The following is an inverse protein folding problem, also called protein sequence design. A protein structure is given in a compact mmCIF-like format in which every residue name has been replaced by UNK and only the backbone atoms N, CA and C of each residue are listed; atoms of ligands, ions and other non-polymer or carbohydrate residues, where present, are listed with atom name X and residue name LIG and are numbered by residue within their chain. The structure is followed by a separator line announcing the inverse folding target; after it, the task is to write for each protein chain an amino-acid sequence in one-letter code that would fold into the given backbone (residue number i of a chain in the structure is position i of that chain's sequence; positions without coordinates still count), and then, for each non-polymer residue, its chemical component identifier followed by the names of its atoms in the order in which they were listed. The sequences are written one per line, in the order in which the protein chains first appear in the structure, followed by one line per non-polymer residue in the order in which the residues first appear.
data_IF_305192431576
#
_entry.id   IF_305192431576
#
_cell.length_a   1.000
_cell.length_b   1.000
_cell.length_c   1.000
_cell.angle_alpha   90.00
_cell.angle_beta   90.00
_cell.angle_gamma   90.00
#
_symmetry.space_group_name_H-M   'P 1'
#
loop_
_entity.id
_entity.type
_entity.pdbx_description
1 polymer ?
#
# COMPACT_ATOMS: atom_id res chain seq x y z
N UNK A 1 6.13 -1.37 -44.91
CA UNK A 1 5.47 -0.54 -43.75
C UNK A 1 5.82 -1.23 -42.50
N UNK A 2 6.51 -0.25 -41.30
CA UNK A 2 7.10 -0.79 -40.49
C UNK A 2 6.32 -0.93 -39.30
N UNK A 3 6.55 -2.18 -38.40
CA UNK A 3 6.15 -2.25 -37.38
C UNK A 3 6.44 -1.55 -35.69
N UNK A 4 5.52 -0.85 -35.42
CA UNK A 4 5.93 -0.09 -34.56
C UNK A 4 6.10 -1.23 -32.91
N UNK A 5 7.18 -2.02 -32.92
CA UNK A 5 7.22 -2.66 -31.44
C UNK A 5 7.24 -1.77 -30.41
N UNK A 6 6.09 -1.54 -29.70
CA UNK A 6 5.95 -0.52 -28.61
C UNK A 6 7.05 -1.22 -27.57
N UNK A 7 7.34 -0.12 -26.79
CA UNK A 7 8.23 -0.28 -25.53
C UNK A 7 7.61 -1.19 -24.75
N UNK A 8 7.93 -2.42 -24.48
CA UNK A 8 7.97 -3.39 -23.38
C UNK A 8 8.71 -2.27 -22.36
N UNK A 9 7.99 -1.94 -21.38
CA UNK A 9 8.78 -1.39 -20.34
C UNK A 9 8.98 -2.83 -19.35
N UNK A 10 10.54 -2.68 -19.00
CA UNK A 10 11.27 -4.52 -18.86
C UNK A 10 10.89 -3.75 -17.22
N UNK A 11 10.09 -4.85 -17.11
CA UNK A 11 10.02 -4.73 -15.22
C UNK A 11 11.15 -5.94 -15.00
N UNK A 12 11.63 -4.68 -13.92
CA UNK A 12 13.16 -5.58 -12.73
C UNK A 12 12.30 -6.04 -11.80
N UNK A 13 12.81 -7.57 -11.40
CA UNK A 13 12.39 -8.31 -10.40
C UNK A 13 14.14 -7.58 -9.53
N UNK A 14 13.78 -6.52 -8.33
CA UNK A 14 14.60 -6.70 -7.54
C UNK A 14 14.58 -7.72 -6.35
N UNK A 15 15.71 -8.00 -5.99
CA UNK A 15 15.76 -8.92 -4.48
C UNK A 15 16.27 -7.48 -3.39
N UNK A 16 15.65 -7.34 -2.52
CA UNK A 16 15.66 -6.41 -1.71
C UNK A 16 17.19 -7.13 -0.05
N UNK A 17 17.67 -6.06 -0.36
CA UNK A 17 19.04 -6.67 0.73
C UNK A 17 18.84 -7.69 1.64
N UNK A 18 19.16 -8.94 1.44
CA UNK A 18 19.16 -9.58 3.02
C UNK A 18 19.43 -9.07 3.99
N UNK A 19 18.26 -8.45 4.86
CA UNK A 19 17.92 -7.31 6.13
C UNK A 19 17.57 -5.98 5.91
N UNK A 20 16.86 -6.17 4.86
CA UNK A 20 16.12 -4.87 4.77
C UNK A 20 14.52 -4.49 5.20
N UNK A 21 14.62 -3.75 6.40
CA UNK A 21 13.21 -3.33 7.13
C UNK A 21 12.43 -2.21 6.74
N UNK A 22 11.63 -2.25 6.95
CA UNK A 22 10.70 -1.34 7.02
C UNK A 22 10.12 -1.11 9.05
N UNK A 23 10.86 0.16 8.84
CA UNK A 23 11.13 0.47 10.39
C UNK A 23 9.87 1.26 10.89
N UNK A 24 9.93 0.85 12.44
CA UNK A 24 8.51 1.73 12.97
C UNK A 24 8.43 2.90 12.82
N UNK A 25 7.52 3.88 12.73
CA UNK A 25 7.20 4.82 12.23
C UNK A 25 7.25 5.41 10.80
N UNK A 26 7.77 4.34 10.06
CA UNK A 26 8.09 4.54 8.44
C UNK A 26 6.64 4.98 7.97
N UNK A 27 6.58 5.44 6.40
CA UNK A 27 5.12 5.36 5.96
C UNK A 27 5.65 4.39 4.30
N UNK A 28 4.66 3.33 4.20
CA UNK A 28 4.20 3.07 3.09
C UNK A 28 3.12 3.63 2.85
N UNK A 29 2.87 4.25 1.13
CA UNK A 29 2.31 4.92 0.41
C UNK A 29 1.33 3.81 -0.51
N UNK A 30 -0.03 3.85 -0.01
CA UNK A 30 -1.04 2.48 -0.47
C UNK A 30 -2.34 3.36 -1.86
N UNK A 31 -3.05 2.45 -1.98
CA UNK A 31 -4.05 2.87 -2.84
C UNK A 31 -4.95 2.16 -2.88
N UNK A 32 -6.54 2.57 -2.43
CA UNK A 32 -7.38 2.29 -2.10
C UNK A 32 -8.44 1.54 -4.04
N UNK A 33 -7.37 -0.42 -4.26
CA UNK A 33 -8.17 -0.69 -5.41
C UNK A 33 -9.75 -0.80 -5.24
N UNK A 34 -9.54 -1.73 -6.62
CA UNK A 34 -11.55 -2.24 -6.74
C UNK A 34 -11.61 -2.87 -5.74
N UNK A 35 -12.56 -3.05 -4.69
CA UNK A 35 -13.59 -4.41 -3.80
C UNK A 35 -12.63 -3.69 -2.42
N UNK A 36 -12.50 -2.86 -2.15
CA UNK A 36 -11.59 -2.67 -1.13
C UNK A 36 -10.05 -3.21 -0.95
N UNK A 37 -9.22 -3.46 -1.80
CA UNK A 37 -8.06 -4.04 -1.73
C UNK A 37 -6.95 -2.84 -1.84
N UNK A 38 -6.38 -2.96 -1.03
CA UNK A 38 -5.44 -2.03 -0.44
C UNK A 38 -4.20 -2.32 -1.21
N UNK A 39 -3.55 -1.41 -2.15
CA UNK A 39 -2.59 -2.02 -3.03
C UNK A 39 -1.79 -1.03 -2.58
N UNK A 40 -0.27 -1.56 -2.31
CA UNK A 40 0.86 -0.83 -2.18
C UNK A 40 1.43 0.13 -2.96
N UNK A 41 1.45 1.14 -3.04
CA UNK A 41 2.11 2.51 -4.71
C UNK A 41 3.33 2.36 -4.07
N UNK A 42 4.12 2.53 -3.12
CA UNK A 42 5.74 2.79 -2.68
C UNK A 42 5.86 2.49 -1.37
N UNK A 43 6.53 2.28 -2.13
CA UNK A 43 8.12 1.64 -0.36
C UNK A 43 9.16 2.71 -0.61
N UNK A 44 9.58 3.17 0.67
CA UNK A 44 10.88 4.13 0.36
C UNK A 44 10.74 4.93 -1.09
N UNK A 45 11.67 4.98 -2.19
CA UNK A 45 11.73 4.83 -3.36
C UNK A 45 11.20 3.83 -4.49
N UNK A 46 11.01 3.15 -3.99
CA UNK A 46 10.62 1.66 -4.71
C UNK A 46 9.10 2.10 -5.13
N UNK A 47 8.54 1.80 -6.29
CA UNK A 47 7.20 1.74 -6.52
C UNK A 47 6.89 0.17 -7.27
N UNK A 48 6.25 -1.11 -5.80
CA UNK A 48 6.23 -2.36 -6.38
C UNK A 48 4.74 -2.79 -7.27
N UNK A 49 5.14 -3.58 -7.62
CA UNK A 49 4.31 -4.22 -8.02
C UNK A 49 3.33 -5.24 -7.88
N UNK A 50 2.20 -5.47 -7.59
CA UNK A 50 1.46 -6.92 -6.85
C UNK A 50 1.85 -7.04 -6.02
N UNK A 51 1.66 -5.90 -4.92
CA UNK A 51 1.87 -6.06 -3.73
C UNK A 51 0.40 -4.84 -2.63
N UNK A 52 -0.12 -6.02 -1.96
CA UNK A 52 -0.99 -5.64 -0.88
C UNK A 52 -0.99 -5.80 0.03
N UNK A 53 -1.89 -4.75 0.77
CA UNK A 53 -2.10 -4.85 2.22
C UNK A 53 -3.29 -6.00 2.77
N UNK A 54 -2.56 -6.40 3.39
CA UNK A 54 -3.98 -7.79 3.80
C UNK A 54 -4.44 -6.97 4.88
N UNK A 55 -5.71 -6.54 5.04
CA UNK A 55 -6.66 -5.79 5.90
C UNK A 55 -7.16 -6.85 7.33
N UNK A 56 -6.70 -6.67 8.67
CA UNK A 56 -6.64 -6.85 9.47
C UNK A 56 -8.50 -6.87 10.38
N UNK A 57 -8.31 -5.41 10.33
CA UNK A 57 -10.01 -4.63 10.80
C UNK A 57 -9.97 -4.01 9.81
N UNK A 58 -11.55 -3.37 9.26
CA UNK A 58 -11.74 -2.18 8.82
C UNK A 58 -13.15 -1.81 9.97
N UNK A 59 -13.21 -0.15 10.02
CA UNK A 59 -14.30 0.07 11.22
C UNK A 59 -14.50 1.28 10.36
N UNK A 60 -15.44 1.54 9.43
CA UNK A 60 -16.77 2.65 9.85
C UNK A 60 -17.15 3.38 10.87
N UNK A 61 -16.69 4.93 11.30
CA UNK A 61 -17.27 5.98 11.98
C UNK A 61 -18.09 6.51 11.62
N UNK A 62 -19.53 6.44 11.94
CA UNK A 62 -20.00 7.41 11.48
C UNK A 62 -20.14 9.11 12.15
N UNK A 63 -19.73 8.90 13.45
CA UNK A 63 -19.71 10.35 13.63
C UNK A 63 -18.25 11.32 13.59
N UNK A 64 -16.94 10.60 13.27
CA UNK A 64 -16.27 11.39 12.97
C UNK A 64 -15.88 11.34 11.11
N UNK A 65 -17.17 10.32 10.47
CA UNK A 65 -16.87 9.97 9.13
C UNK A 65 -15.56 9.62 8.44
N UNK A 66 -15.30 8.40 9.08
CA UNK A 66 -13.92 8.00 8.89
C UNK A 66 -13.81 6.52 8.61
N UNK A 67 -13.12 6.06 7.46
CA UNK A 67 -13.00 4.76 7.39
C UNK A 67 -11.44 4.49 8.19
N UNK A 68 -11.59 3.28 9.17
CA UNK A 68 -10.11 3.01 9.30
C UNK A 68 -9.64 1.40 8.99
N UNK A 69 -8.46 1.87 8.52
CA UNK A 69 -7.41 0.33 8.22
C UNK A 69 -6.62 0.11 8.86
N UNK A 70 -6.87 -1.19 9.77
CA UNK A 70 -5.70 -1.92 10.57
C UNK A 70 -4.94 -3.05 9.60
N UNK A 71 -3.93 -2.95 9.51
CA UNK A 71 -3.20 -3.88 8.75
C UNK A 71 -2.25 -4.96 9.40
N UNK A 72 -2.05 -6.08 9.29
CA UNK A 72 -0.97 -6.83 9.82
C UNK A 72 0.11 -8.01 9.03
N UNK A 73 -0.18 -7.70 7.60
CA UNK A 73 0.63 -7.96 6.68
C UNK A 73 0.72 -7.27 5.56
N UNK A 74 1.78 -7.37 4.45
CA UNK A 74 1.64 -6.81 3.08
C UNK A 74 2.06 -8.30 2.19
N UNK A 75 1.62 -8.41 1.66
CA UNK A 75 1.64 -9.67 0.47
C UNK A 75 1.60 -9.44 -0.76
N UNK A 76 3.39 -9.56 -1.50
CA UNK A 76 3.99 -9.17 -2.99
C UNK A 76 4.39 -10.57 -3.63
N UNK A 77 3.52 -10.90 -4.83
CA UNK A 77 3.67 -11.78 -5.58
C UNK A 77 3.45 -13.09 -4.40
N UNK A 78 4.23 -14.09 -4.20
CA UNK A 78 4.16 -15.24 -3.34
C UNK A 78 4.76 -15.09 -2.16
N UNK A 79 5.03 -14.13 -1.50
CA UNK A 79 6.01 -13.41 -0.61
C UNK A 79 4.79 -13.02 0.39
N UNK A 80 4.42 -13.10 1.72
CA UNK A 80 4.18 -12.59 2.79
C UNK A 80 4.60 -11.48 3.39
N UNK A 81 4.77 -10.38 4.11
CA UNK A 81 5.64 -9.86 4.96
C UNK A 81 4.73 -9.78 6.29
N UNK A 82 5.14 -10.44 7.12
CA UNK A 82 4.31 -9.77 8.73
C UNK A 82 4.50 -8.11 8.73
N UNK A 83 3.17 -7.24 9.16
CA UNK A 83 3.71 -5.69 8.91
C UNK A 83 3.02 -5.05 9.66
N UNK A 84 2.85 -4.92 10.42
CA UNK A 84 1.78 -3.91 11.47
C UNK A 84 1.62 -1.98 11.23
N UNK A 85 0.33 -2.01 11.05
CA UNK A 85 0.37 -0.35 10.22
C UNK A 85 -1.35 -0.20 10.21
N UNK A 86 -1.43 1.43 10.42
CA UNK A 86 -2.50 2.15 10.14
C UNK A 86 -3.13 3.39 9.36
N UNK A 87 -3.92 3.00 8.43
CA UNK A 87 -4.19 3.98 7.34
C UNK A 87 -4.18 5.47 7.88
N UNK A 88 -3.68 6.37 6.91
CA UNK A 88 -3.55 8.04 7.71
C UNK A 88 -4.15 8.65 6.02
N UNK A 89 -5.43 9.35 6.72
CA UNK A 89 -5.72 9.91 4.96
C UNK A 89 -4.71 11.05 4.55
N UNK A 90 -5.54 11.52 3.83
CA UNK A 90 -4.32 13.21 2.76
C UNK A 90 -4.13 14.27 3.55
N UNK A 91 -5.67 13.95 4.67
CA UNK A 91 -5.43 15.46 6.02
C UNK A 91 -4.64 15.24 7.34
N UNK A 92 -3.56 14.30 6.78
CA UNK A 92 -2.58 13.84 7.95
C UNK A 92 -2.92 13.01 9.33
N UNK A 93 -4.38 12.54 9.70
CA UNK A 93 -5.03 12.23 10.65
C UNK A 93 -5.71 10.69 10.71
N UNK A 94 -5.62 9.96 11.62
CA UNK A 94 -5.76 8.54 11.04
C UNK A 94 -7.03 8.06 10.43
N UNK A 95 -7.21 7.03 9.54
CA UNK A 95 -8.46 6.94 9.24
C UNK A 95 -8.75 7.66 7.71
N UNK A 96 -9.44 7.42 6.74
CA UNK A 96 -9.18 7.88 5.57
C UNK A 96 -11.19 8.68 6.09
N UNK A 97 -11.24 9.46 5.22
CA UNK A 97 -12.52 10.83 4.86
C UNK A 97 -13.32 10.12 4.12
N UNK A 98 -14.55 9.61 4.67
CA UNK A 98 -15.72 9.55 3.56
C UNK A 98 -16.66 10.52 3.43
N UNK A 99 -17.49 10.08 2.13
CA UNK A 99 -18.60 10.88 2.13
C UNK A 99 -19.99 10.50 3.24
N UNK A 100 -20.62 11.08 3.67
CA UNK A 100 -21.60 11.35 4.92
C UNK A 100 -22.61 10.55 3.98
N UNK A 101 -22.65 10.29 2.93
CA UNK A 101 -24.24 9.47 2.25
C UNK A 101 -23.86 8.45 1.38
N UNK A 102 -22.82 8.18 1.34
CA UNK A 102 -22.72 7.09 0.70
C UNK A 102 -21.59 6.35 1.59
N UNK A 103 -21.06 6.69 2.41
CA UNK A 103 -19.84 5.90 3.19
C UNK A 103 -18.59 5.05 2.75
N UNK A 104 -18.77 6.07 1.12
CA UNK A 104 -17.32 5.65 0.54
C UNK A 104 -16.17 6.80 0.94
N UNK A 105 -14.69 6.06 0.75
CA UNK A 105 -14.02 7.05 0.76
C UNK A 105 -13.79 8.51 -0.14
N UNK A 106 -13.67 9.42 0.02
CA UNK A 106 -13.42 11.16 -0.56
C UNK A 106 -12.24 10.24 -1.48
N UNK A 107 -12.49 10.82 -2.93
CA UNK A 107 -11.03 11.09 -4.15
C UNK A 107 -9.96 11.48 -3.05
N UNK A 108 -9.98 12.38 -2.49
CA UNK A 108 -8.59 13.05 -2.09
C UNK A 108 -8.31 12.10 -1.40
N UNK A 109 -8.93 10.65 -0.47
CA UNK A 109 -8.37 9.62 0.17
C UNK A 109 -7.90 8.39 -0.13
N UNK A 110 -8.11 8.34 -1.84
CA UNK A 110 -8.06 7.36 -2.32
C UNK A 110 -6.52 6.54 -2.64
N UNK A 111 -5.80 7.45 -2.60
CA UNK A 111 -3.90 7.79 -2.22
C UNK A 111 -3.93 8.20 -0.63
N UNK A 112 -3.52 7.29 -0.15
CA UNK A 112 -3.32 7.61 1.26
C UNK A 112 -1.91 6.84 1.86
N UNK A 113 -1.40 7.11 3.09
CA UNK A 113 -0.56 6.46 3.80
C UNK A 113 -0.59 5.50 4.63
N UNK A 114 0.41 4.39 5.03
CA UNK A 114 -0.05 3.63 5.88
C UNK A 114 1.09 3.25 6.98
N UNK A 115 1.14 4.10 8.22
CA UNK A 115 1.72 4.29 9.23
C UNK A 115 2.41 2.97 9.82
N UNK A 116 3.30 2.52 9.31
CA UNK A 116 4.49 1.46 10.33
C UNK A 116 4.01 1.47 11.84
N UNK A 117 3.58 0.97 12.56
CA UNK A 117 3.92 0.84 13.95
C UNK A 117 4.66 -0.54 14.68
N UNK A 118 5.34 -1.23 13.60
CA UNK A 118 5.97 -2.17 14.15
C UNK A 118 6.89 -2.80 12.88
N UNK A 119 8.28 -2.54 13.10
CA UNK A 119 9.41 -3.39 12.16
C UNK A 119 8.75 -4.54 11.48
N UNK A 120 9.07 -4.41 10.21
CA UNK A 120 8.64 -5.49 9.44
C UNK A 120 9.81 -5.99 8.73
N UNK A 121 10.32 -7.02 9.15
CA UNK A 121 11.66 -7.61 8.11
C UNK A 121 11.58 -8.06 6.68
N UNK A 122 12.07 -7.28 5.57
CA UNK A 122 11.47 -7.69 4.12
C UNK A 122 13.12 -9.04 4.01
N UNK A 123 13.21 -10.04 5.12
CA UNK A 123 13.85 -11.17 4.36
C UNK A 123 13.10 -11.67 3.33
N UNK A 124 13.90 -12.06 2.13
CA UNK A 124 13.14 -12.80 1.03
C UNK A 124 12.21 -12.82 -0.24
N UNK A 125 11.86 -11.54 0.25
CA UNK A 125 10.60 -11.04 -0.98
C UNK A 125 11.31 -10.02 -1.99
N UNK A 126 11.17 -10.78 -3.42
CA UNK A 126 11.29 -10.52 -4.39
C UNK A 126 10.13 -9.26 -4.79
N UNK A 127 10.29 -8.11 -4.87
CA UNK A 127 9.92 -6.92 -5.59
C UNK A 127 9.86 -6.62 -6.84
N UNK A 128 8.74 -7.54 -7.62
CA UNK A 128 8.63 -6.83 -8.84
C UNK A 128 8.22 -5.20 -9.07
N UNK A 129 9.19 -4.51 -9.72
CA UNK A 129 9.12 -2.94 -9.55
C UNK A 129 9.23 -2.30 -11.09
N UNK A 130 8.57 -1.57 -11.44
CA UNK A 130 8.52 -0.62 -12.52
C UNK A 130 9.17 0.43 -12.63
N UNK A 131 10.58 0.46 -13.79
CA UNK A 131 11.31 1.65 -14.17
C UNK A 131 10.26 2.77 -14.49
N UNK A 132 10.43 3.81 -13.44
CA UNK A 132 9.26 4.87 -13.77
C UNK A 132 10.44 5.63 -15.31
#
# INVERSE_FOLDING_TARGET
MGFLVGCNKQFETIKLPHNSVINEGSFVFAELGTEYNVKVSKIGAHAPENCFFDTFSTRLDNHSHRLFYDFLSMTCGSSTLSLRGYAIGGDEIRGLRVDPKSGEPISADYHFKVKVIKDAYISDIELVIKEI
#
